data_IF_155461418679
#
_entry.id   IF_155461418679
#
_cell.length_a   1.000
_cell.length_b   1.000
_cell.length_c   1.000
_cell.angle_alpha   90.00
_cell.angle_beta   90.00
_cell.angle_gamma   90.00
#
_symmetry.space_group_name_H-M   'P 1'
#
loop_
_entity.id
_entity.type
_entity.pdbx_description
1 polymer ?
#
# COMPACT_ATOMS: atom_id res chain seq x y z
N UNK A 1 -5.04 -6.17 -0.77
CA UNK A 1 -3.99 -4.69 -1.16
C UNK A 1 -3.09 -4.02 -0.39
N UNK A 2 -2.23 -3.57 -0.59
CA UNK A 2 -1.07 -3.09 0.16
C UNK A 2 -0.82 -1.44 -0.40
N UNK A 3 -0.35 -0.64 0.04
CA UNK A 3 -0.08 0.68 -0.24
C UNK A 3 0.70 1.28 0.54
N UNK A 4 1.55 2.61 -0.05
CA UNK A 4 2.69 2.99 0.20
C UNK A 4 2.25 4.55 0.27
N UNK A 5 2.67 5.57 1.23
CA UNK A 5 2.80 6.29 1.51
C UNK A 5 4.16 7.62 1.12
N UNK A 6 3.84 8.19 0.76
CA UNK A 6 5.00 9.46 -0.37
C UNK A 6 5.72 10.23 1.48
N UNK A 7 6.84 10.55 1.11
CA UNK A 7 7.72 11.73 2.05
C UNK A 7 7.61 12.90 1.23
N UNK A 8 7.79 13.89 2.09
CA UNK A 8 7.71 15.33 1.95
C UNK A 8 8.45 16.62 2.55
N UNK A 9 8.44 17.64 2.97
CA UNK A 9 9.14 18.17 3.74
C UNK A 9 8.66 17.91 5.15
N UNK A 10 9.22 18.67 6.51
CA UNK A 10 8.39 18.30 7.69
C UNK A 10 7.46 19.12 8.07
N UNK A 11 6.80 18.75 8.99
CA UNK A 11 5.70 19.41 9.39
C UNK A 11 5.58 19.95 10.95
N UNK A 12 5.46 20.98 11.09
CA UNK A 12 5.45 21.21 13.23
C UNK A 12 4.30 20.65 13.70
N UNK A 13 3.33 19.62 12.97
CA UNK A 13 2.08 19.20 14.05
C UNK A 13 2.63 18.31 14.54
N UNK A 14 1.29 18.14 15.53
CA UNK A 14 1.54 16.67 16.28
C UNK A 14 0.22 16.05 16.00
N UNK A 15 0.95 14.79 15.99
CA UNK A 15 0.25 14.23 15.76
C UNK A 15 -0.47 12.94 16.69
N UNK A 16 -1.79 12.45 17.11
CA UNK A 16 -2.30 11.96 18.31
C UNK A 16 -1.78 10.21 18.54
N UNK A 17 -0.79 9.83 19.34
CA UNK A 17 -0.42 8.63 19.33
C UNK A 17 -0.96 7.29 19.12
N UNK A 18 -2.15 7.29 19.19
CA UNK A 18 -3.19 5.88 18.94
C UNK A 18 -3.31 6.13 17.37
N UNK A 19 -2.92 5.08 16.42
CA UNK A 19 -2.81 5.47 14.67
C UNK A 19 -4.26 5.51 14.96
N UNK A 20 -5.30 5.21 15.21
CA UNK A 20 -6.77 4.97 15.21
C UNK A 20 -7.49 6.83 15.01
N UNK A 21 -7.01 7.40 15.71
CA UNK A 21 -7.65 8.87 16.25
C UNK A 21 -7.01 9.48 15.31
N UNK A 22 -6.39 9.64 14.75
CA UNK A 22 -6.36 10.01 13.54
C UNK A 22 -6.77 10.35 11.99
N UNK A 23 -7.18 11.04 11.65
CA UNK A 23 -7.83 11.01 10.21
C UNK A 23 -7.01 10.99 9.27
N UNK A 24 -7.35 10.34 8.02
CA UNK A 24 -6.42 10.20 6.49
C UNK A 24 -5.54 11.06 6.04
N UNK A 25 -6.09 12.23 6.60
CA UNK A 25 -5.34 13.44 6.14
C UNK A 25 -4.29 13.93 6.51
N UNK A 26 -4.17 13.57 8.29
CA UNK A 26 -3.36 13.47 9.39
C UNK A 26 -2.50 12.41 9.01
N UNK A 27 -2.69 11.44 8.96
CA UNK A 27 -1.99 10.27 8.41
C UNK A 27 -0.93 10.54 7.27
N UNK A 28 -1.53 10.91 6.28
CA UNK A 28 -0.98 11.04 4.67
C UNK A 28 0.39 12.59 5.15
N UNK A 29 -0.30 13.72 6.03
CA UNK A 29 0.46 14.51 6.45
C UNK A 29 2.08 14.22 7.71
N UNK A 30 1.98 13.04 8.47
CA UNK A 30 2.54 12.60 9.02
C UNK A 30 3.63 11.54 8.23
N UNK A 31 3.07 10.90 7.32
CA UNK A 31 3.94 9.91 6.04
C UNK A 31 4.45 10.77 5.27
N UNK A 32 3.95 12.41 4.55
CA UNK A 32 4.26 13.35 3.81
C UNK A 32 5.88 13.91 4.46
N UNK A 33 5.77 13.80 5.90
CA UNK A 33 6.91 14.90 6.95
C UNK A 33 7.84 13.97 7.30
N UNK A 34 7.48 12.33 7.01
CA UNK A 34 8.13 11.49 7.51
C UNK A 34 8.67 11.96 8.87
N UNK A 35 7.53 12.13 9.69
CA UNK A 35 7.21 12.51 10.81
C UNK A 35 6.33 11.23 11.66
N UNK A 36 5.89 10.28 11.17
CA UNK A 36 5.18 9.22 11.79
C UNK A 36 5.49 8.31 12.70
N UNK A 37 4.86 8.68 14.00
CA UNK A 37 4.81 8.14 15.30
C UNK A 37 5.18 6.86 15.52
N UNK A 38 6.52 6.17 16.17
CA UNK A 38 6.91 5.10 16.40
C UNK A 38 5.61 4.65 17.40
N UNK A 39 4.53 5.10 18.22
CA UNK A 39 3.72 4.45 18.80
C UNK A 39 2.25 3.73 17.86
N UNK A 40 2.71 3.97 16.36
CA UNK A 40 1.77 3.65 15.54
C UNK A 40 1.93 2.38 14.91
N UNK A 41 3.04 1.98 15.10
CA UNK A 41 3.43 0.84 14.90
C UNK A 41 4.10 -0.31 16.16
N UNK A 42 4.08 0.47 17.07
CA UNK A 42 4.68 -0.34 18.32
C UNK A 42 3.65 -1.32 19.25
N UNK A 43 2.53 -1.24 19.47
CA UNK A 43 1.01 -0.80 20.31
C UNK A 43 0.50 -2.19 19.97
N UNK A 44 0.44 -2.19 18.24
CA UNK A 44 -0.33 -3.67 18.41
C UNK A 44 -2.45 -3.23 17.75
N UNK A 45 -1.93 -1.91 18.24
CA UNK A 45 -3.19 -1.42 17.75
C UNK A 45 -3.14 -0.13 16.24
N UNK A 46 -2.66 -0.77 15.42
CA UNK A 46 -2.32 0.19 14.19
C UNK A 46 -2.52 -0.21 13.28
N UNK A 47 -4.40 -0.32 13.32
CA UNK A 47 -5.04 -0.46 12.26
C UNK A 47 -6.32 1.13 12.17
N UNK A 48 -6.75 1.04 10.99
CA UNK A 48 -7.82 1.90 10.74
C UNK A 48 -8.66 1.98 9.71
N UNK A 49 -10.16 1.73 9.81
CA UNK A 49 -10.86 1.93 8.75
C UNK A 49 -10.71 2.91 7.64
N UNK A 50 -10.86 2.48 6.56
CA UNK A 50 -10.76 3.16 5.09
C UNK A 50 -12.83 2.93 4.22
N UNK A 51 -12.96 3.76 4.11
CA UNK A 51 -13.70 3.53 2.93
C UNK A 51 -13.46 3.41 1.54
N UNK A 52 -13.40 2.30 1.14
CA UNK A 52 -13.17 1.69 -0.58
C UNK A 52 -14.62 1.32 -1.47
N UNK A 53 -14.61 2.29 -2.17
CA UNK A 53 -16.03 2.17 -2.90
C UNK A 53 -17.48 2.29 -2.21
N UNK A 54 -17.66 2.82 -0.94
CA UNK A 54 -18.81 2.92 -0.36
C UNK A 54 -18.94 1.38 1.02
N UNK A 55 -17.50 1.00 0.59
CA UNK A 55 -17.83 0.21 2.30
C UNK A 55 -16.44 0.49 2.85
N UNK A 56 -16.27 0.47 4.18
CA UNK A 56 -15.56 0.55 5.29
C UNK A 56 -14.96 -1.02 5.50
N UNK A 57 -13.70 -1.13 4.88
CA UNK A 57 -12.56 -1.72 5.30
C UNK A 57 -11.45 -1.54 6.36
N UNK A 58 -10.86 -2.81 7.23
CA UNK A 58 -10.15 -2.87 8.14
C UNK A 58 -8.50 -2.29 7.64
N UNK A 59 -7.67 -1.60 7.79
CA UNK A 59 -6.65 -1.67 7.11
C UNK A 59 -5.80 -1.53 8.43
N UNK A 60 -4.82 -2.51 8.39
CA UNK A 60 -3.29 -2.34 9.14
C UNK A 60 -2.19 -2.10 8.39
N UNK A 61 -1.73 -1.50 10.02
CA UNK A 61 0.02 -1.20 9.21
C UNK A 61 0.93 -2.40 9.63
N UNK A 62 1.72 -2.33 8.54
CA UNK A 62 2.48 -4.06 8.38
C UNK A 62 4.09 -3.47 8.27
N UNK A 63 4.19 -2.30 8.02
CA UNK A 63 5.39 -1.42 8.07
C UNK A 63 5.92 0.01 8.09
N UNK A 64 6.86 0.40 8.60
CA UNK A 64 6.94 1.60 9.12
C UNK A 64 8.92 1.64 8.48
N UNK A 65 9.28 2.53 7.13
CA UNK A 65 10.25 3.00 6.72
C UNK A 65 11.32 1.23 6.26
N UNK A 66 9.43 0.43 5.55
CA UNK A 66 10.27 -0.77 5.52
C UNK A 66 10.66 -0.68 3.35
N UNK A 67 9.93 -0.43 2.83
CA UNK A 67 9.44 -1.11 1.95
C UNK A 67 10.75 0.35 0.54
N UNK A 68 11.12 -0.35 -0.06
CA UNK A 68 12.04 0.48 -1.03
C UNK A 68 10.96 1.50 -2.57
N UNK A 69 11.17 2.51 -2.02
CA UNK A 69 10.36 3.59 -3.30
C UNK A 69 11.06 3.56 -4.68
N UNK A 70 10.51 3.00 -5.28
CA UNK A 70 10.57 2.58 -7.19
C UNK A 70 11.24 3.82 -8.01
N UNK A 71 11.22 5.11 -7.30
CA UNK A 71 12.03 6.57 -7.68
C UNK A 71 13.48 6.53 -7.21
N UNK A 72 13.60 5.68 -5.95
CA UNK A 72 15.28 5.74 -5.37
C UNK A 72 15.40 6.78 -3.85
N UNK A 73 14.65 7.64 -4.16
CA UNK A 73 14.20 8.68 -2.88
C UNK A 73 14.53 8.02 -1.38
N UNK A 74 14.16 7.07 -1.10
CA UNK A 74 14.48 5.84 0.39
C UNK A 74 13.10 5.26 0.06
N UNK A 75 12.56 4.88 1.62
CA UNK A 75 11.94 3.88 1.87
C UNK A 75 10.16 4.59 2.11
N UNK A 76 9.37 3.98 1.94
CA UNK A 76 7.96 4.41 2.42
C UNK A 76 8.02 4.67 3.42
N UNK A 77 7.17 5.10 4.42
CA UNK A 77 7.28 5.86 5.80
C UNK A 77 6.13 4.83 6.10
N UNK A 78 4.99 3.85 5.68
CA UNK A 78 4.50 3.75 5.87
C UNK A 78 3.76 2.37 4.89
N UNK A 79 3.72 0.92 5.21
CA UNK A 79 2.58 0.24 4.25
C UNK A 79 1.90 -0.09 4.73
N UNK A 80 0.76 0.04 4.53
CA UNK A 80 -0.54 -0.46 4.82
C UNK A 80 -1.07 -1.94 4.09
N UNK A 81 -1.84 -2.60 4.88
CA UNK A 81 -2.15 -3.88 4.03
C UNK A 81 -4.38 -4.09 4.82
N UNK A 82 -4.61 -4.49 3.72
CA UNK A 82 -6.29 -4.54 4.25
C UNK A 82 -5.60 -5.84 5.09
N UNK A 83 -7.10 -5.42 6.06
CA UNK A 83 -6.79 -7.06 7.28
C UNK A 83 -7.51 -8.33 6.87
N UNK A 84 -8.82 -8.14 6.13
CA UNK A 84 -9.66 -8.81 5.31
C UNK A 84 -9.27 -8.82 3.43
N UNK A 85 -10.05 -9.96 3.07
CA UNK A 85 -9.73 -10.39 1.76
C UNK A 85 -10.58 -9.37 1.23
N UNK A 86 -10.78 -8.29 0.15
CA UNK A 86 -11.51 -7.89 -0.75
C UNK A 86 -12.86 -8.87 -0.83
N UNK A 87 -14.01 -8.30 -1.19
CA UNK A 87 -15.59 -8.73 -0.81
C UNK A 87 -15.75 -9.61 -2.04
N UNK A 88 -15.34 -9.19 -3.19
CA UNK A 88 -15.09 -9.82 -4.83
C UNK A 88 -13.96 -10.50 -5.09
N UNK A 89 -13.64 -11.61 -5.38
CA UNK A 89 -12.83 -12.73 -5.74
C UNK A 89 -12.58 -12.15 -7.58
N UNK A 90 -11.17 -12.17 -7.59
CA UNK A 90 -10.61 -11.90 -8.76
C UNK A 90 -9.57 -12.88 -9.35
N UNK A 91 -9.90 -13.21 -10.56
CA UNK A 91 -8.40 -13.98 -11.49
C UNK A 91 -7.33 -13.48 -11.26
N UNK A 92 -5.72 -13.89 -11.42
CA UNK A 92 -4.89 -13.91 -11.62
C UNK A 92 -4.97 -13.34 -12.92
N UNK A 93 -5.35 -14.10 -14.14
CA UNK A 93 -5.16 -14.30 -15.45
C UNK A 93 -6.75 -13.90 -15.97
N UNK A 94 -7.11 -13.82 -17.18
CA UNK A 94 -8.67 -14.05 -17.80
C UNK A 94 -8.36 -15.82 -18.30
N UNK A 95 -7.17 -16.44 -17.98
CA UNK A 95 -7.06 -17.49 -18.90
C UNK A 95 -6.32 -18.59 -17.81
N UNK A 96 -6.31 -20.02 -17.52
CA UNK A 96 -5.41 -20.60 -16.58
C UNK A 96 -3.93 -20.72 -16.85
N UNK A 97 -3.38 -19.38 -16.43
CA UNK A 97 -1.90 -19.33 -16.70
C UNK A 97 -1.19 -18.61 -15.49
N UNK A 98 -0.04 -18.72 -15.44
CA UNK A 98 0.77 -18.13 -14.64
C UNK A 98 1.94 -17.31 -15.41
N UNK A 99 2.10 -17.27 -16.70
CA UNK A 99 3.11 -16.65 -17.76
C UNK A 99 3.26 -15.64 -17.44
N UNK A 100 4.92 -14.82 -17.63
CA UNK A 100 4.90 -13.81 -16.69
C UNK A 100 4.88 -12.68 -15.52
N UNK A 101 4.25 -14.21 -14.54
CA UNK A 101 4.12 -14.13 -13.36
C UNK A 101 3.12 -12.83 -12.92
N UNK A 102 3.68 -12.18 -11.53
CA UNK A 102 3.07 -10.91 -11.18
C UNK A 102 3.47 -9.80 -12.05
N UNK A 103 4.19 -9.63 -13.17
CA UNK A 103 4.84 -8.78 -13.92
C UNK A 103 3.68 -8.47 -14.89
N UNK A 104 3.58 -9.59 -15.13
CA UNK A 104 2.25 -9.22 -16.66
C UNK A 104 1.27 -9.56 -16.27
N UNK A 105 1.08 -10.05 -15.09
CA UNK A 105 -0.85 -10.65 -14.91
C UNK A 105 -1.63 -10.02 -14.63
N UNK A 106 -3.18 -9.94 -15.26
CA UNK A 106 -4.43 -8.96 -15.52
C UNK A 106 -4.73 -8.64 -13.82
N UNK A 107 -4.30 -9.69 -12.96
CA UNK A 107 -4.59 -8.76 -11.57
C UNK A 107 -3.71 -7.51 -11.43
N UNK A 108 -2.02 -7.64 -11.90
CA UNK A 108 -1.88 -6.29 -11.50
C UNK A 108 -1.87 -5.08 -12.46
N UNK A 109 -2.38 -5.18 -13.74
CA UNK A 109 -2.19 -4.51 -14.32
C UNK A 109 -3.35 -4.13 -15.02
N UNK A 110 -4.68 -4.71 -14.35
CA UNK A 110 -5.85 -3.98 -14.86
C UNK A 110 -6.63 -4.36 -13.57
N UNK A 111 -6.78 -5.26 -12.48
CA UNK A 111 -7.52 -4.89 -11.03
C UNK A 111 -7.28 -4.55 -10.43
N UNK A 112 -5.91 -4.37 -10.24
CA UNK A 112 -4.98 -3.51 -8.74
C UNK A 112 -5.36 -1.70 -9.11
N UNK A 113 -5.10 -1.42 -10.55
CA UNK A 113 -5.39 0.11 -10.67
C UNK A 113 -6.95 0.26 -10.30
N UNK A 114 -7.46 -0.71 -10.80
CA UNK A 114 -9.35 -0.58 -10.33
C UNK A 114 -9.64 -0.45 -9.22
N UNK A 115 -9.16 -0.82 -8.82
CA UNK A 115 -9.19 -1.26 -6.90
C UNK A 115 -8.55 0.31 -6.26
N UNK A 116 -7.47 0.63 -7.21
CA UNK A 116 -7.13 1.87 -6.60
C UNK A 116 -7.89 3.18 -6.74
N UNK A 117 -9.07 2.83 -7.76
CA UNK A 117 -9.62 3.73 -7.76
C UNK A 117 -10.81 4.29 -6.99
N UNK A 118 -11.38 2.74 -6.02
CA UNK A 118 -12.02 2.88 -5.05
C UNK A 118 -11.71 3.74 -4.17
N UNK A 119 -10.61 3.96 -3.46
CA UNK A 119 -9.88 4.50 -2.65
C UNK A 119 -10.43 6.05 -2.25
N UNK A 120 -10.25 6.72 -1.10
CA UNK A 120 -10.38 8.09 -0.67
C UNK A 120 -9.22 9.10 -1.76
N UNK A 121 -9.85 9.84 -2.77
CA UNK A 121 -8.95 10.63 -3.38
C UNK A 121 -7.85 11.05 -2.91
N UNK A 122 -7.80 11.40 -1.50
CA UNK A 122 -6.57 12.21 -0.86
C UNK A 122 -5.36 10.87 -0.82
N UNK A 123 -5.94 9.55 -0.68
CA UNK A 123 -5.31 8.30 -0.14
C UNK A 123 -4.36 7.67 -1.24
N UNK A 124 -5.58 8.37 -2.57
CA UNK A 124 -5.00 7.73 -4.20
C UNK A 124 -3.74 8.62 -4.65
N UNK A 125 -4.19 9.91 -4.47
CA UNK A 125 -2.98 10.73 -4.36
C UNK A 125 -1.19 10.81 -4.21
N UNK A 126 -1.43 10.00 -2.82
CA UNK A 126 -0.06 9.90 -2.15
C UNK A 126 0.31 8.87 -2.43
N UNK A 127 -0.37 7.42 -2.38
CA UNK A 127 0.07 6.03 -2.92
C UNK A 127 1.66 6.36 -3.73
N UNK A 128 2.41 5.55 -3.73
CA UNK A 128 3.77 5.19 -4.31
C UNK A 128 4.04 4.05 -4.46
N UNK A 129 4.74 4.28 -5.64
CA UNK A 129 5.73 2.82 -6.47
C UNK A 129 6.56 2.37 -5.45
N UNK A 130 6.72 0.95 -5.08
CA UNK A 130 7.40 0.29 -4.20
C UNK A 130 7.88 -1.32 -5.19
N UNK A 131 9.52 -0.99 -5.50
CA UNK A 131 9.83 -2.07 -5.67
C UNK A 131 9.93 -3.61 -5.19
N UNK A 132 9.36 -4.48 -5.63
CA UNK A 132 9.13 -5.72 -5.32
C UNK A 132 9.75 -7.11 -6.03
N UNK A 133 9.87 -7.86 -5.44
CA UNK A 133 11.08 -9.34 -6.58
C UNK A 133 9.84 -10.24 -6.36
N UNK A 134 9.74 -10.05 -8.00
CA UNK A 134 8.93 -11.25 -8.07
C UNK A 134 8.77 -12.41 -8.63
N UNK A 135 8.47 -13.71 -8.97
CA UNK A 135 9.07 -14.55 -9.99
C UNK A 135 8.27 -14.24 -11.72
N UNK A 136 8.91 -14.52 -12.63
CA UNK A 136 8.43 -14.50 -13.81
C UNK A 136 7.78 -15.63 -14.10
N UNK A 137 6.80 -16.62 -13.31
CA UNK A 137 6.20 -17.41 -14.00
C UNK A 137 6.46 -18.70 -14.33
N UNK A 138 5.33 -19.65 -14.74
CA UNK A 138 5.73 -20.52 -15.17
C UNK A 138 7.20 -21.56 -14.53
N UNK A 139 6.91 -21.79 -13.66
CA UNK A 139 7.56 -22.72 -12.66
C UNK A 139 9.62 -21.78 -12.75
N UNK A 140 9.08 -20.69 -13.26
CA UNK A 140 10.66 -20.15 -13.43
C UNK A 140 11.94 -19.65 -12.09
N UNK A 141 12.99 -19.87 -12.03
CA UNK A 141 13.59 -19.42 -11.31
C UNK A 141 14.23 -18.22 -11.30
N UNK A 142 13.49 -17.62 -12.40
CA UNK A 142 14.33 -15.77 -12.80
C UNK A 142 13.70 -15.01 -11.87
N UNK A 143 14.04 -14.31 -10.89
CA UNK A 143 13.17 -13.38 -10.10
C UNK A 143 13.34 -11.92 -11.02
N UNK A 144 12.03 -11.41 -11.05
CA UNK A 144 12.48 -10.26 -11.89
C UNK A 144 11.81 -9.17 -10.66
N UNK A 145 12.23 -7.48 -10.75
CA UNK A 145 11.78 -6.83 -10.34
C UNK A 145 10.03 -5.90 -10.87
N UNK A 146 9.35 -5.65 -9.96
CA UNK A 146 8.34 -4.81 -10.51
C UNK A 146 7.99 -3.39 -9.72
N UNK A 147 7.52 -2.45 -9.96
CA UNK A 147 7.47 -1.43 -9.04
C UNK A 147 5.64 -1.31 -9.04
N UNK A 148 5.50 -1.44 -7.90
CA UNK A 148 3.87 -1.49 -7.19
C UNK A 148 3.07 -0.77 -6.89
N UNK A 149 2.71 -0.47 -7.05
CA UNK A 149 1.56 0.73 -6.02
C UNK A 149 0.74 0.09 -4.79
N UNK A 150 0.17 -0.93 -5.30
CA UNK A 150 -0.70 -1.69 -4.42
C UNK A 150 -0.26 -3.35 -4.74
#
# INVERSE_FOLDING_TARGET
MVFFMSRGLPSNKTYDPVFANNDWAAIIDACHANEVPDTWVSDGSCYKDMDIGGKAYRIDIIGKNHDDLADGTGKAPLTCQMHDCYDTTYQMNSSNTNAGGWRDCQMRTQTMPALKALLPAEVQSRIREVNKLTSAGNQSSIIVTTSDEL
#
